data_IF_803611459251
#
_entry.id   IF_803611459251
#
_cell.length_a   1.000
_cell.length_b   1.000
_cell.length_c   1.000
_cell.angle_alpha   90.00
_cell.angle_beta   90.00
_cell.angle_gamma   90.00
#
_symmetry.space_group_name_H-M   'P 1'
#
loop_
_entity.id
_entity.type
_entity.pdbx_description
1 polymer ?
#
# COMPACT_ATOMS: atom_id res chain seq x y z
N UNK A 1 -9.83 9.39 -21.48
CA UNK A 1 -9.17 8.40 -20.26
C UNK A 1 -8.73 9.27 -19.88
N UNK A 2 -8.68 9.54 -18.38
CA UNK A 2 -8.20 10.36 -17.32
C UNK A 2 -6.97 9.70 -17.04
N UNK A 3 -5.49 10.32 -16.60
CA UNK A 3 -4.31 9.90 -16.16
C UNK A 3 -4.65 9.89 -14.61
N UNK A 4 -3.82 8.80 -14.67
CA UNK A 4 -3.74 8.79 -12.45
C UNK A 4 -3.10 9.24 -12.10
N UNK A 5 -3.06 10.35 -11.03
CA UNK A 5 -2.51 11.17 -10.44
C UNK A 5 -1.15 10.90 -9.73
N UNK A 6 -1.33 9.42 -9.35
CA UNK A 6 -0.05 8.64 -8.91
C UNK A 6 1.10 8.07 -9.47
N UNK A 7 0.44 7.80 -10.98
CA UNK A 7 1.77 6.66 -11.68
C UNK A 7 1.39 7.09 -13.49
N UNK A 8 0.62 8.23 -13.53
CA UNK A 8 -0.14 9.00 -14.94
C UNK A 8 -0.51 7.92 -15.68
N UNK A 9 -0.53 7.04 -15.55
CA UNK A 9 -1.26 5.34 -16.45
C UNK A 9 -2.53 6.03 -17.04
N UNK A 10 -3.22 5.18 -18.14
CA UNK A 10 -4.00 6.02 -18.57
C UNK A 10 -5.50 5.01 -18.21
N UNK A 11 -6.43 5.80 -17.29
CA UNK A 11 -7.51 4.74 -16.46
C UNK A 11 -9.03 5.46 -17.05
N UNK A 12 -9.64 4.18 -16.99
CA UNK A 12 -11.51 4.42 -17.44
C UNK A 12 -11.81 5.10 -16.43
N UNK A 13 -12.83 5.81 -16.89
CA UNK A 13 -13.49 6.91 -16.06
C UNK A 13 -13.92 6.39 -15.26
N UNK A 14 -14.25 6.37 -13.53
CA UNK A 14 -14.81 5.88 -12.66
C UNK A 14 -14.81 4.37 -12.01
N UNK A 15 -13.15 3.74 -12.62
CA UNK A 15 -12.98 3.09 -12.10
C UNK A 15 -11.43 3.37 -11.33
N UNK A 16 -11.17 2.71 -10.20
CA UNK A 16 -9.89 2.75 -9.27
C UNK A 16 -8.74 2.58 -10.47
N UNK A 17 -7.85 2.81 -10.27
CA UNK A 17 -6.56 2.87 -10.61
C UNK A 17 -6.05 1.15 -9.91
N UNK A 18 -5.72 0.64 -11.37
CA UNK A 18 -5.07 -0.88 -10.91
C UNK A 18 -3.97 -1.03 -9.95
N UNK A 19 -2.74 0.34 -10.27
CA UNK A 19 -1.32 0.27 -9.84
C UNK A 19 -1.21 0.78 -8.36
N UNK A 20 -2.49 1.72 -7.80
CA UNK A 20 -2.69 2.18 -6.40
C UNK A 20 -4.05 2.86 -5.85
N UNK A 21 -5.33 1.78 -6.71
CA UNK A 21 -6.55 2.01 -5.77
C UNK A 21 -7.16 3.58 -5.75
N UNK A 22 -6.56 4.48 -5.68
CA UNK A 22 -7.34 5.93 -6.35
C UNK A 22 -8.36 5.95 -7.35
N UNK A 23 -9.24 5.98 -7.02
CA UNK A 23 -10.21 6.35 -8.32
C UNK A 23 -9.43 7.89 -8.63
N UNK A 24 -10.17 7.93 -10.38
CA UNK A 24 -9.75 9.04 -10.94
C UNK A 24 -10.96 10.01 -10.71
N UNK A 25 -10.89 10.38 -9.59
CA UNK A 25 -12.15 11.06 -8.94
C UNK A 25 -12.18 12.81 -9.93
N UNK A 26 -13.20 12.51 -10.49
CA UNK A 26 -13.42 13.88 -11.35
C UNK A 26 -13.37 15.10 -10.31
N UNK A 27 -12.10 15.88 -10.84
CA UNK A 27 -11.66 16.95 -9.45
C UNK A 27 -12.88 17.76 -9.11
N UNK A 28 -13.63 17.73 -8.34
CA UNK A 28 -14.81 18.27 -7.46
C UNK A 28 -13.92 20.01 -7.82
N UNK A 29 -14.70 20.64 -8.48
CA UNK A 29 -14.81 21.91 -8.58
C UNK A 29 -15.42 22.66 -7.67
N UNK A 30 -15.29 22.45 -6.14
CA UNK A 30 -15.29 23.58 -5.50
C UNK A 30 -14.70 24.52 -5.77
N UNK A 31 -15.90 25.79 -6.16
CA UNK A 31 -14.92 26.71 -6.20
C UNK A 31 -14.22 27.71 -4.89
N UNK A 32 -13.23 28.04 -4.80
CA UNK A 32 -12.53 28.29 -3.50
C UNK A 32 -12.69 29.40 -3.09
N UNK A 33 -14.21 29.82 -2.97
CA UNK A 33 -14.77 30.82 -2.62
C UNK A 33 -15.68 30.40 -1.31
N UNK A 34 -15.99 28.79 -1.19
CA UNK A 34 -16.75 28.45 -0.10
C UNK A 34 -15.49 28.00 1.00
N UNK A 35 -14.63 27.64 0.79
CA UNK A 35 -12.93 27.27 1.74
C UNK A 35 -12.95 28.18 2.76
N UNK A 36 -13.74 29.86 2.88
CA UNK A 36 -13.17 30.70 3.96
C UNK A 36 -14.44 31.04 5.29
N UNK A 37 -15.54 30.19 5.49
CA UNK A 37 -16.16 29.84 6.22
C UNK A 37 -16.86 28.86 7.20
N UNK A 38 -15.85 27.85 6.96
CA UNK A 38 -15.90 26.69 7.54
C UNK A 38 -14.94 26.09 8.01
N UNK A 39 -14.56 26.74 8.78
CA UNK A 39 -12.97 26.08 10.07
C UNK A 39 -12.97 24.99 10.23
N UNK A 40 -13.26 23.67 9.46
CA UNK A 40 -13.02 22.25 9.62
C UNK A 40 -11.94 21.99 8.75
N UNK A 41 -10.59 21.13 9.55
CA UNK A 41 -9.89 20.74 9.21
C UNK A 41 -10.47 19.64 8.45
N UNK A 42 -10.72 19.36 7.25
CA UNK A 42 -10.99 18.20 6.19
C UNK A 42 -9.06 17.82 6.49
N UNK A 43 -9.13 16.75 7.70
CA UNK A 43 -8.27 15.32 7.77
C UNK A 43 -9.60 14.14 7.24
N UNK A 44 -9.46 13.86 6.17
CA UNK A 44 -10.67 12.93 5.63
C UNK A 44 -9.80 12.27 4.80
N UNK A 45 -9.15 11.14 5.45
CA UNK A 45 -8.39 9.81 4.10
C UNK A 45 -8.80 8.70 5.69
N UNK A 46 -9.84 7.86 5.45
CA UNK A 46 -10.21 6.57 6.38
C UNK A 46 -11.56 6.34 6.41
N UNK A 47 -12.47 6.37 5.86
CA UNK A 47 -13.53 5.61 6.11
C UNK A 47 -13.63 4.10 5.64
N UNK A 48 -14.88 3.36 6.87
CA UNK A 48 -14.70 1.73 6.93
C UNK A 48 -15.09 1.21 6.15
N UNK A 49 -14.18 1.25 4.56
CA UNK A 49 -14.90 -0.08 4.01
C UNK A 49 -13.12 -0.84 3.91
N UNK A 50 -12.75 -1.22 4.83
CA UNK A 50 -11.75 -2.57 5.71
C UNK A 50 -12.72 -3.68 5.22
N UNK A 51 -12.66 -4.16 3.98
CA UNK A 51 -13.18 -5.50 4.41
C UNK A 51 -12.25 -6.55 4.88
N UNK A 52 -11.20 -6.16 5.60
CA UNK A 52 -10.34 -6.95 6.19
C UNK A 52 -11.03 -6.72 7.52
N UNK A 53 -12.00 -6.56 8.44
CA UNK A 53 -13.00 -6.97 9.25
C UNK A 53 -13.95 -8.14 9.74
N UNK A 54 -14.08 -8.84 8.28
CA UNK A 54 -14.89 -9.49 8.56
C UNK A 54 -14.32 -11.24 8.32
N UNK A 55 -13.07 -11.18 8.26
CA UNK A 55 -12.50 -13.15 8.35
C UNK A 55 -10.98 -12.46 9.24
N UNK A 56 -10.78 -11.36 10.03
CA UNK A 56 -9.66 -11.30 10.75
C UNK A 56 -8.06 -11.46 10.42
N UNK A 57 -7.88 -11.68 9.41
CA UNK A 57 -6.70 -11.50 8.30
C UNK A 57 -6.99 -10.31 7.57
N UNK A 58 -6.30 -8.54 7.93
CA UNK A 58 -6.40 -7.45 7.32
C UNK A 58 -4.81 -7.79 6.43
N UNK A 59 -4.78 -8.64 5.41
CA UNK A 59 -3.66 -8.71 4.45
C UNK A 59 -4.22 -7.14 3.97
N UNK A 60 -2.88 -6.32 4.66
CA UNK A 60 -2.42 -4.57 4.88
C UNK A 60 -0.79 -5.32 3.77
N UNK A 61 -0.52 -4.10 3.29
CA UNK A 61 0.78 -3.97 2.64
C UNK A 61 1.32 -2.55 3.40
N UNK A 62 1.51 -2.40 4.47
CA UNK A 62 1.83 -1.28 5.52
C UNK A 62 3.21 -0.64 4.98
N UNK A 63 3.97 -1.22 4.79
CA UNK A 63 5.39 -0.39 4.14
C UNK A 63 5.45 -0.06 2.45
N UNK A 64 4.74 -0.63 1.87
CA UNK A 64 4.39 -0.25 0.59
C UNK A 64 4.93 -0.72 -0.84
N UNK A 65 6.07 -1.57 -0.12
CA UNK A 65 7.20 -2.84 -1.15
C UNK A 65 6.20 -3.64 -2.50
N UNK A 66 4.99 -3.44 -2.19
CA UNK A 66 4.37 -4.80 -3.26
C UNK A 66 4.15 -5.86 -3.12
N UNK A 67 4.21 -6.25 -1.26
CA UNK A 67 3.83 -7.83 -0.84
C UNK A 67 2.81 -7.15 0.54
N UNK A 68 2.08 -7.81 0.93
CA UNK A 68 1.06 -8.19 1.81
C UNK A 68 1.64 -8.93 2.98
N UNK A 69 0.87 -8.83 4.24
CA UNK A 69 1.72 -9.44 5.57
C UNK A 69 1.09 -11.06 5.23
N UNK A 70 0.31 -11.59 4.29
CA UNK A 70 0.51 -13.12 4.15
C UNK A 70 1.53 -13.66 3.25
N UNK A 71 2.28 -12.74 3.19
CA UNK A 71 3.02 -13.44 2.47
C UNK A 71 4.85 -12.93 2.43
N UNK A 72 4.71 -11.66 3.46
CA UNK A 72 6.08 -10.50 3.81
C UNK A 72 5.71 -10.56 5.48
N UNK A 73 7.43 -11.47 5.69
CA UNK A 73 7.27 -11.75 6.98
C UNK A 73 7.76 -10.54 7.93
N UNK A 74 7.83 -9.06 7.44
CA UNK A 74 8.16 -8.31 8.10
C UNK A 74 7.61 -6.39 7.42
N UNK A 75 6.16 -6.90 6.83
CA UNK A 75 5.09 -5.90 6.76
C UNK A 75 5.17 -4.22 7.26
N UNK A 76 6.16 -4.14 7.96
CA UNK A 76 6.81 -2.49 8.33
C UNK A 76 7.93 -2.49 7.91
N UNK A 77 8.87 -3.06 6.77
CA UNK A 77 9.79 -3.02 6.39
C UNK A 77 9.72 -3.09 5.27
N UNK A 78 10.26 -2.37 4.09
CA UNK A 78 10.11 -2.44 2.77
C UNK A 78 11.19 -3.07 2.38
N UNK A 79 12.25 -2.99 2.84
CA UNK A 79 13.50 -3.56 3.12
C UNK A 79 13.70 -5.22 2.60
N UNK A 80 12.83 -6.32 3.79
CA UNK A 80 12.61 -6.83 4.10
C UNK A 80 11.07 -7.70 3.58
N UNK A 81 11.30 -8.69 2.31
CA UNK A 81 9.91 -9.57 2.02
C UNK A 81 10.29 -10.47 0.47
N UNK A 82 9.50 -11.24 0.05
CA UNK A 82 10.03 -12.21 -0.75
C UNK A 82 10.81 -12.30 -1.95
N UNK A 83 10.98 -11.10 -2.12
CA UNK A 83 11.93 -10.51 -3.27
C UNK A 83 12.93 -10.49 -3.04
N UNK A 84 13.51 -9.58 -1.79
CA UNK A 84 14.59 -9.17 -0.78
C UNK A 84 15.65 -10.11 -1.54
N UNK A 85 16.93 -8.98 -1.40
CA UNK A 85 18.05 -9.72 -1.73
C UNK A 85 18.84 -9.99 -0.19
N UNK A 86 19.00 -11.21 0.06
CA UNK A 86 19.29 -12.12 1.28
C UNK A 86 21.32 -11.86 1.58
N UNK A 87 20.96 -11.31 2.87
CA UNK A 87 22.32 -11.08 3.37
C UNK A 87 23.00 -12.42 4.40
N UNK A 88 23.36 -13.68 3.42
CA UNK A 88 23.35 -14.21 4.19
C UNK A 88 24.04 -14.69 6.03
N UNK A 89 23.43 -15.32 6.90
CA UNK A 89 24.15 -15.15 8.55
C UNK A 89 24.03 -13.88 9.44
N UNK A 90 23.32 -12.73 8.71
CA UNK A 90 23.05 -11.32 9.31
C UNK A 90 22.30 -11.32 10.68
N UNK A 91 21.18 -12.56 10.69
CA UNK A 91 20.26 -13.17 11.50
C UNK A 91 18.34 -12.63 11.18
N UNK A 92 18.34 -11.86 10.03
CA UNK A 92 17.74 -11.72 9.50
C UNK A 92 17.12 -12.29 7.82
N UNK A 93 16.31 -13.04 8.03
CA UNK A 93 15.75 -13.47 6.83
C UNK A 93 15.35 -12.58 5.91
N UNK A 94 16.12 -11.80 5.50
CA UNK A 94 14.99 -10.69 4.07
C UNK A 94 14.38 -10.84 3.47
N UNK A 95 14.53 -12.16 2.99
CA UNK A 95 13.56 -12.73 1.46
C UNK A 95 12.10 -13.34 1.97
N UNK A 96 11.86 -13.50 3.26
CA UNK A 96 10.66 -14.33 3.86
C UNK A 96 10.80 -15.81 3.37
N UNK A 97 11.81 -16.57 2.75
CA UNK A 97 12.05 -17.95 2.59
C UNK A 97 12.14 -19.07 3.46
N UNK A 98 12.38 -18.62 4.73
CA UNK A 98 11.95 -19.25 6.44
C UNK A 98 13.47 -19.70 6.44
N UNK A 99 14.83 -18.89 5.80
CA UNK A 99 16.02 -19.22 6.19
C UNK A 99 17.51 -18.27 6.15
N UNK A 100 18.02 -17.58 7.26
CA UNK A 100 19.04 -16.40 7.26
C UNK A 100 19.98 -16.66 6.26
N UNK A 101 19.73 -17.47 4.87
CA UNK A 101 20.64 -17.70 3.64
C UNK A 101 22.30 -18.80 4.46
N UNK A 102 22.27 -19.19 5.93
CA UNK A 102 22.85 -20.03 5.96
C UNK A 102 22.40 -20.94 6.15
N UNK A 103 23.44 -21.70 5.12
CA UNK A 103 23.07 -23.06 4.65
C UNK A 103 23.96 -23.71 6.40
N UNK A 104 22.52 -24.09 6.96
CA UNK A 104 22.58 -24.91 8.04
C UNK A 104 23.76 -26.49 7.20
N UNK A 105 25.33 -26.17 7.57
CA UNK A 105 25.65 -27.65 7.29
C UNK A 105 25.75 -28.31 8.82
N UNK A 106 24.47 -29.67 8.64
CA UNK A 106 24.15 -30.36 9.58
C UNK A 106 25.45 -31.16 9.36
#
# INVERSE_FOLDING_TARGET
MTPCACCEAPVLPGTACPSCGVHATRRSRVPMAAMLLLGLAACEGGGPTDVQALYGVAVTDEDGDGYTSDVDCDDTDADIHPDATETDGDGVDSNCDGDDGTVVAG
#
